data_IF_327755737903
#
_entry.id   IF_327755737903
#
_cell.length_a   1.000
_cell.length_b   1.000
_cell.length_c   1.000
_cell.angle_alpha   90.00
_cell.angle_beta   90.00
_cell.angle_gamma   90.00
#
_symmetry.space_group_name_H-M   'P 1'
#
loop_
_entity.id
_entity.type
_entity.pdbx_description
1 polymer ?
#
# COMPACT_ATOMS: atom_id res chain seq x y z
N UNK A 1 -33.51 -10.38 -74.75
CA UNK A 1 -33.15 -10.72 -73.47
C UNK A 1 -31.91 -10.30 -73.16
N UNK A 2 -31.84 -9.26 -72.06
CA UNK A 2 -31.18 -8.42 -71.25
C UNK A 2 -30.21 -9.29 -69.88
N UNK A 3 -28.86 -9.69 -69.87
CA UNK A 3 -29.17 -10.69 -68.91
C UNK A 3 -28.35 -9.39 -67.66
N UNK A 4 -29.37 -9.78 -66.51
CA UNK A 4 -28.44 -8.73 -65.39
C UNK A 4 -27.66 -9.12 -64.91
N UNK A 5 -26.26 -8.02 -64.76
CA UNK A 5 -24.98 -8.48 -64.12
C UNK A 5 -25.09 -9.59 -62.87
N UNK A 6 -24.43 -10.43 -62.42
CA UNK A 6 -24.49 -10.99 -61.04
C UNK A 6 -24.31 -10.49 -59.94
N UNK A 7 -25.10 -10.67 -58.94
CA UNK A 7 -25.16 -9.67 -58.10
C UNK A 7 -23.76 -10.56 -57.42
N UNK A 8 -23.13 -9.15 -56.35
CA UNK A 8 -21.70 -9.63 -55.53
C UNK A 8 -22.08 -10.65 -54.64
N UNK A 9 -22.05 -12.04 -54.26
CA UNK A 9 -22.17 -13.09 -53.21
C UNK A 9 -20.54 -12.71 -52.51
N UNK A 10 -20.63 -12.39 -51.32
CA UNK A 10 -19.83 -12.26 -50.73
C UNK A 10 -19.29 -11.32 -49.62
N UNK A 11 -18.71 -11.42 -49.13
CA UNK A 11 -18.18 -10.04 -47.58
C UNK A 11 -18.56 -8.55 -47.96
N UNK A 12 -18.06 -8.61 -49.46
CA UNK A 12 -18.30 -7.22 -49.91
C UNK A 12 -19.54 -6.62 -50.13
N UNK A 13 -20.67 -7.41 -50.22
CA UNK A 13 -22.10 -7.32 -50.51
C UNK A 13 -22.73 -7.47 -49.40
N UNK A 14 -21.94 -8.42 -48.33
CA UNK A 14 -22.80 -7.67 -46.82
C UNK A 14 -22.78 -6.26 -46.38
N UNK A 15 -21.14 -6.21 -46.68
CA UNK A 15 -20.55 -4.68 -46.32
C UNK A 15 -21.69 -3.67 -47.18
N UNK A 16 -21.84 -4.04 -48.27
CA UNK A 16 -22.62 -3.11 -49.12
C UNK A 16 -24.13 -2.80 -48.89
N UNK A 17 -24.48 -3.67 -47.95
CA UNK A 17 -25.60 -4.02 -47.72
C UNK A 17 -26.06 -3.08 -46.04
N UNK A 18 -24.25 -3.07 -45.61
CA UNK A 18 -24.43 -2.56 -43.68
C UNK A 18 -24.30 -1.18 -44.41
N UNK A 19 -23.73 -0.66 -45.43
CA UNK A 19 -23.29 0.78 -45.87
C UNK A 19 -24.55 1.61 -46.76
N UNK A 20 -26.07 0.46 -46.86
CA UNK A 20 -27.06 1.31 -47.09
C UNK A 20 -27.51 2.28 -45.98
N UNK A 21 -27.49 1.59 -44.76
CA UNK A 21 -27.55 2.22 -43.45
C UNK A 21 -27.01 3.88 -43.41
N UNK A 22 -27.59 5.26 -43.57
CA UNK A 22 -26.25 6.38 -43.78
C UNK A 22 -25.77 6.38 -42.14
N UNK A 23 -26.64 5.82 -40.95
CA UNK A 23 -25.37 6.21 -39.62
C UNK A 23 -24.29 5.03 -39.79
N UNK A 24 -24.25 3.62 -40.31
CA UNK A 24 -23.22 3.30 -40.51
C UNK A 24 -22.30 3.57 -41.24
N UNK A 25 -22.67 4.25 -42.27
CA UNK A 25 -21.77 4.83 -43.66
C UNK A 25 -20.82 5.86 -43.04
N UNK A 26 -21.77 7.00 -42.33
CA UNK A 26 -21.36 8.30 -42.04
C UNK A 26 -20.42 7.43 -40.28
N UNK A 27 -20.28 6.68 -39.39
CA UNK A 27 -19.42 5.96 -38.88
C UNK A 27 -18.36 5.58 -39.01
N UNK A 28 -18.66 4.71 -40.58
CA UNK A 28 -17.39 3.93 -40.48
C UNK A 28 -16.51 5.39 -41.68
N UNK A 29 -17.26 6.43 -42.01
CA UNK A 29 -16.43 7.12 -42.67
C UNK A 29 -15.56 8.10 -41.84
N UNK A 30 -16.08 8.57 -40.54
CA UNK A 30 -15.63 9.00 -39.35
C UNK A 30 -14.08 8.11 -38.86
N UNK A 31 -14.01 6.87 -39.06
CA UNK A 31 -13.68 6.71 -38.00
C UNK A 31 -12.19 5.97 -39.38
N UNK A 32 -12.81 5.84 -40.91
CA UNK A 32 -11.76 6.18 -41.84
C UNK A 32 -11.11 7.05 -41.97
N UNK A 33 -11.78 8.32 -41.68
CA UNK A 33 -11.14 9.79 -41.58
C UNK A 33 -10.04 10.18 -40.25
N UNK A 34 -10.21 8.99 -39.60
CA UNK A 34 -9.60 9.25 -38.15
C UNK A 34 -8.50 7.52 -38.01
N UNK A 35 -8.18 6.89 -39.42
CA UNK A 35 -7.87 5.64 -38.91
C UNK A 35 -6.50 5.90 -38.78
N UNK A 36 -5.55 6.88 -39.07
CA UNK A 36 -4.19 7.15 -38.31
C UNK A 36 -4.45 7.26 -36.74
N UNK A 37 -5.10 7.87 -36.25
CA UNK A 37 -5.59 8.31 -34.60
C UNK A 37 -5.56 6.51 -33.69
N UNK A 38 -6.90 5.79 -34.91
CA UNK A 38 -7.07 4.39 -34.39
C UNK A 38 -5.80 3.62 -34.64
N UNK A 39 -4.89 3.57 -35.39
CA UNK A 39 -3.71 2.63 -35.47
C UNK A 39 -2.58 3.23 -34.18
N UNK A 40 -2.44 4.28 -34.02
CA UNK A 40 -1.71 4.48 -33.16
C UNK A 40 -2.65 4.74 -31.73
N UNK A 41 -3.60 4.47 -31.61
CA UNK A 41 -4.38 4.16 -29.72
C UNK A 41 -4.13 2.67 -30.12
N UNK A 42 -4.10 1.85 -30.91
CA UNK A 42 -4.23 0.59 -30.91
C UNK A 42 -2.59 -0.30 -30.43
N UNK A 43 -1.55 0.13 -31.28
CA UNK A 43 -0.52 0.67 -30.70
C UNK A 43 0.19 0.68 -29.23
N UNK A 44 -0.63 1.43 -29.38
CA UNK A 44 -0.72 2.13 -27.39
C UNK A 44 -1.29 1.34 -26.68
N UNK A 45 -2.36 0.67 -27.22
CA UNK A 45 -2.91 -0.75 -26.61
C UNK A 45 -2.48 -1.56 -26.40
N UNK A 46 -1.42 -2.45 -26.93
CA UNK A 46 -0.87 -3.00 -27.61
C UNK A 46 0.36 -2.85 -26.59
N UNK A 47 1.13 -1.96 -26.48
CA UNK A 47 1.81 -1.55 -25.67
C UNK A 47 1.63 -1.45 -23.83
N UNK A 48 0.72 -1.01 -23.79
CA UNK A 48 -0.36 -0.57 -22.42
C UNK A 48 -0.52 -2.33 -21.83
N UNK A 49 -1.10 -3.30 -23.11
CA UNK A 49 -1.16 -4.39 -22.05
C UNK A 49 0.25 -5.20 -22.16
N UNK A 50 0.85 -5.09 -22.55
CA UNK A 50 2.03 -6.00 -22.75
C UNK A 50 2.94 -5.28 -21.36
N UNK A 51 2.71 -4.12 -20.92
CA UNK A 51 3.24 -3.31 -19.71
C UNK A 51 2.42 -3.64 -18.45
N UNK A 52 1.18 -4.44 -19.17
CA UNK A 52 0.21 -4.68 -17.54
C UNK A 52 0.73 -5.74 -17.08
N UNK A 53 0.76 -6.76 -18.00
CA UNK A 53 1.41 -8.34 -17.89
C UNK A 53 3.18 -8.51 -16.90
N UNK A 54 3.69 -6.81 -17.39
CA UNK A 54 5.04 -7.13 -16.79
C UNK A 54 4.91 -6.94 -15.55
N UNK A 55 3.66 -5.32 -15.30
CA UNK A 55 3.41 -4.88 -13.87
C UNK A 55 3.19 -6.00 -13.15
N UNK A 56 1.84 -6.60 -13.64
CA UNK A 56 1.35 -7.44 -13.08
C UNK A 56 1.94 -8.48 -12.12
N UNK A 57 2.97 -9.73 -13.07
CA UNK A 57 4.01 -10.24 -13.19
C UNK A 57 4.71 -9.94 -11.27
N UNK A 58 5.53 -8.75 -11.53
CA UNK A 58 6.38 -7.80 -10.64
C UNK A 58 6.05 -7.67 -9.52
N UNK A 59 4.15 -7.13 -9.28
CA UNK A 59 3.64 -7.11 -7.94
C UNK A 59 3.52 -8.65 -7.43
N UNK A 60 2.71 -9.45 -8.46
CA UNK A 60 2.32 -10.98 -7.89
C UNK A 60 3.80 -10.85 -7.01
N UNK A 61 5.33 -11.19 -7.55
CA UNK A 61 6.24 -11.49 -7.34
C UNK A 61 7.14 -10.66 -5.80
N UNK A 62 6.53 -9.16 -5.72
CA UNK A 62 6.40 -8.50 -4.52
C UNK A 62 5.21 -9.15 -3.39
N UNK A 63 4.71 -9.53 -3.67
CA UNK A 63 3.37 -9.92 -3.01
C UNK A 63 4.11 -11.63 -2.19
N UNK A 64 4.22 -11.83 -2.99
CA UNK A 64 5.19 -13.75 -2.09
C UNK A 64 6.54 -13.09 -1.88
N UNK A 65 7.31 -12.27 -1.89
CA UNK A 65 8.48 -12.08 -1.34
C UNK A 65 7.57 -11.17 -0.01
N UNK A 66 7.21 -10.43 -0.20
CA UNK A 66 6.88 -9.77 1.40
C UNK A 66 5.95 -10.61 2.32
N UNK A 67 5.27 -11.81 1.75
CA UNK A 67 4.54 -12.87 2.56
C UNK A 67 5.84 -13.96 2.81
N UNK A 68 6.59 -13.97 1.78
CA UNK A 68 7.78 -14.77 2.23
C UNK A 68 8.49 -14.17 3.80
N UNK A 69 9.08 -13.21 3.64
CA UNK A 69 9.42 -12.15 4.18
C UNK A 69 8.76 -12.37 5.98
N UNK A 70 7.75 -12.21 5.90
CA UNK A 70 6.45 -12.46 7.16
C UNK A 70 6.48 -13.83 7.59
N UNK A 71 6.27 -14.40 6.96
CA UNK A 71 6.47 -15.80 7.71
C UNK A 71 7.92 -16.56 7.88
N UNK A 72 8.83 -16.05 7.48
CA UNK A 72 10.20 -16.29 7.94
C UNK A 72 10.75 -15.69 8.71
N UNK A 73 9.46 -14.85 9.47
CA UNK A 73 9.90 -14.23 11.18
C UNK A 73 9.08 -15.09 11.85
N UNK A 74 9.21 -15.52 13.21
CA UNK A 74 8.20 -16.34 13.65
C UNK A 74 7.62 -15.66 15.12
N UNK A 75 7.99 -14.37 14.50
CA UNK A 75 6.76 -13.89 15.82
C UNK A 75 5.87 -13.26 14.73
N UNK A 76 6.01 -13.30 13.50
CA UNK A 76 4.90 -12.69 12.75
C UNK A 76 4.01 -13.88 11.88
N UNK A 77 4.77 -15.04 11.85
CA UNK A 77 3.82 -16.64 11.63
C UNK A 77 2.40 -16.73 12.16
N UNK A 78 2.46 -16.41 13.35
CA UNK A 78 1.17 -16.66 14.58
C UNK A 78 0.30 -15.57 14.09
N UNK A 79 0.44 -14.20 13.56
CA UNK A 79 -0.11 -13.43 13.31
C UNK A 79 -1.32 -14.00 12.17
N UNK A 80 -2.46 -13.65 12.18
CA UNK A 80 -3.56 -13.57 10.83
C UNK A 80 -3.20 -12.57 10.53
N UNK A 81 -2.27 -12.29 9.52
CA UNK A 81 -1.86 -11.07 8.62
C UNK A 81 -3.28 -10.92 7.55
N UNK A 82 -4.67 -10.36 7.62
CA UNK A 82 -4.93 -9.75 6.72
C UNK A 82 -4.10 -8.52 5.76
N UNK A 83 -3.96 -9.38 4.79
CA UNK A 83 -2.97 -8.19 4.06
C UNK A 83 -3.19 -7.12 3.24
N UNK A 84 -4.95 -6.79 2.99
CA UNK A 84 -5.49 -5.92 2.57
C UNK A 84 -5.91 -4.56 3.75
N UNK A 85 -5.45 -4.75 5.11
CA UNK A 85 -5.39 -3.90 6.48
C UNK A 85 -4.09 -3.44 6.22
N UNK A 86 -3.05 -4.37 6.17
CA UNK A 86 -1.63 -3.85 6.76
C UNK A 86 -1.50 -3.24 5.45
N UNK A 87 -2.00 -3.43 4.29
CA UNK A 87 -1.31 -2.54 3.36
C UNK A 87 -1.96 -1.30 3.23
N UNK A 88 -3.30 -1.29 3.42
CA UNK A 88 -3.95 0.39 4.28
C UNK A 88 -3.15 0.67 5.48
N UNK A 89 -2.95 -0.31 5.82
CA UNK A 89 -2.29 0.08 7.30
C UNK A 89 -0.89 1.30 7.01
N UNK A 90 -0.18 0.29 6.19
CA UNK A 90 1.59 0.79 5.56
C UNK A 90 0.91 1.94 4.61
N UNK A 91 0.34 2.58 4.10
CA UNK A 91 -0.02 3.55 3.44
C UNK A 91 -0.27 4.76 4.02
N UNK A 92 -1.14 4.31 5.35
CA UNK A 92 -1.59 5.41 6.24
C UNK A 92 -0.31 6.00 6.59
N UNK A 93 0.81 4.80 7.39
CA UNK A 93 2.18 5.26 8.01
C UNK A 93 2.81 6.11 7.16
N UNK A 94 2.78 5.46 5.69
CA UNK A 94 3.71 5.77 4.87
C UNK A 94 3.39 7.74 4.71
N UNK A 95 2.02 7.37 4.68
CA UNK A 95 1.54 9.12 4.42
C UNK A 95 1.35 9.88 5.92
N UNK A 96 2.02 9.68 7.07
CA UNK A 96 1.59 10.14 8.25
C UNK A 96 3.13 10.44 8.57
N UNK A 97 3.89 10.67 7.96
CA UNK A 97 5.68 11.22 8.28
C UNK A 97 5.77 10.02 9.43
N UNK A 98 5.14 8.91 9.44
CA UNK A 98 5.78 8.38 11.05
C UNK A 98 7.06 7.21 10.35
N UNK A 99 7.20 7.67 9.11
CA UNK A 99 8.54 6.61 8.33
C UNK A 99 9.72 7.48 8.42
N UNK A 100 9.87 8.55 8.96
CA UNK A 100 11.06 8.93 9.22
C UNK A 100 12.34 8.13 9.81
N UNK A 101 13.41 8.16 9.68
CA UNK A 101 14.39 7.51 10.26
C UNK A 101 14.65 7.39 11.84
N UNK A 102 14.42 8.55 12.41
CA UNK A 102 14.09 8.83 13.62
C UNK A 102 13.05 8.52 14.48
N UNK A 103 11.48 8.14 13.65
CA UNK A 103 10.58 7.78 14.57
C UNK A 103 11.00 5.69 14.44
N UNK A 104 11.58 5.51 13.54
CA UNK A 104 11.80 4.05 13.24
C UNK A 104 12.93 3.60 14.49
N UNK A 105 13.75 4.26 14.29
CA UNK A 105 14.91 4.00 15.23
C UNK A 105 14.31 3.94 17.17
N UNK A 106 13.41 5.13 17.55
CA UNK A 106 12.70 5.36 18.13
C UNK A 106 11.92 3.66 18.95
N UNK A 107 10.91 3.53 17.82
CA UNK A 107 10.53 2.36 17.81
C UNK A 107 10.74 0.78 17.94
N UNK A 108 12.49 0.81 17.46
CA UNK A 108 13.10 -0.27 17.51
C UNK A 108 13.78 -0.30 18.54
N UNK A 109 14.21 1.15 19.43
CA UNK A 109 14.79 0.51 20.75
C UNK A 109 13.66 0.12 21.79
N UNK A 110 11.88 0.62 21.82
CA UNK A 110 11.29 -0.12 22.44
C UNK A 110 11.15 -1.73 21.62
N UNK A 111 10.63 -1.65 20.96
CA UNK A 111 10.81 -3.48 20.05
C UNK A 111 11.86 -4.25 20.70
N UNK A 112 12.88 -3.64 20.75
CA UNK A 112 14.39 -4.36 21.38
C UNK A 112 14.34 -4.64 22.93
N UNK A 113 13.77 -3.71 23.80
CA UNK A 113 13.32 -3.79 24.75
C UNK A 113 12.22 -4.73 24.88
N UNK A 114 11.27 -4.71 24.46
CA UNK A 114 10.51 -5.83 24.68
C UNK A 114 10.30 -6.76 24.87
N UNK A 115 11.70 -7.07 23.46
CA UNK A 115 11.70 -8.82 22.94
C UNK A 115 13.00 -9.32 24.03
N UNK A 116 13.95 -8.76 24.22
CA UNK A 116 15.33 -8.59 25.01
C UNK A 116 14.48 -9.02 26.73
N UNK A 117 13.39 -8.28 27.40
CA UNK A 117 12.60 -8.25 28.39
C UNK A 117 12.19 -9.50 28.77
N UNK A 118 11.44 -9.60 27.91
CA UNK A 118 10.18 -10.63 27.63
C UNK A 118 11.50 -12.45 27.69
N UNK A 119 12.78 -12.20 26.95
CA UNK A 119 13.67 -13.60 27.25
C UNK A 119 14.18 -13.28 28.36
N UNK A 120 14.86 -12.15 29.02
CA UNK A 120 15.10 -11.99 30.00
C UNK A 120 13.84 -12.44 31.58
N UNK A 121 12.78 -11.80 31.42
CA UNK A 121 11.98 -12.48 32.13
C UNK A 121 11.42 -13.97 31.96
N UNK A 122 11.80 -14.63 31.17
CA UNK A 122 11.77 -16.21 31.08
C UNK A 122 13.08 -16.89 31.67
N UNK A 123 13.78 -16.31 31.47
CA UNK A 123 15.14 -16.78 32.23
C UNK A 123 15.47 -16.52 33.43
N UNK A 124 15.23 -15.74 34.25
CA UNK A 124 15.46 -14.51 35.73
C UNK A 124 14.48 -13.48 35.83
N UNK A 125 12.99 -13.88 36.11
CA UNK A 125 11.85 -13.13 36.29
C UNK A 125 12.28 -11.85 37.55
N UNK A 126 12.46 -10.81 37.55
CA UNK A 126 12.58 -10.29 38.42
C UNK A 126 10.95 -10.22 39.53
N UNK A 127 11.55 -10.75 40.85
CA UNK A 127 10.70 -11.18 42.01
C UNK A 127 10.06 -9.91 42.58
N UNK A 128 9.01 -9.86 42.52
CA UNK A 128 8.64 -8.75 43.71
C UNK A 128 8.03 -9.07 44.92
N UNK A 129 8.99 -9.45 45.96
CA UNK A 129 9.00 -10.52 46.70
C UNK A 129 8.24 -9.60 48.33
N UNK A 130 7.85 -8.39 48.03
CA UNK A 130 6.84 -7.29 49.13
C UNK A 130 7.45 -6.12 48.67
N UNK A 131 6.71 -4.85 49.71
CA UNK A 131 6.94 -3.47 49.17
C UNK A 131 8.21 -3.21 49.34
N UNK A 132 9.05 -3.26 50.11
CA UNK A 132 10.38 -3.05 50.03
C UNK A 132 11.15 -3.48 49.22
N UNK A 133 11.40 -4.29 48.16
CA UNK A 133 11.44 -4.98 46.90
C UNK A 133 11.06 -3.87 45.62
N UNK A 134 9.46 -3.51 45.59
CA UNK A 134 9.14 -2.78 44.90
C UNK A 134 9.87 -1.30 44.81
N UNK A 135 10.17 -1.10 46.12
CA UNK A 135 10.79 0.68 46.52
C UNK A 135 12.29 0.18 46.10
N UNK A 136 13.29 -0.92 46.18
CA UNK A 136 14.31 -1.02 45.47
C UNK A 136 14.40 -1.41 44.08
N UNK A 137 13.22 -1.52 43.57
CA UNK A 137 13.29 -2.05 41.45
C UNK A 137 12.51 -0.23 41.27
N UNK A 138 11.82 0.46 42.24
CA UNK A 138 12.22 2.02 41.60
C UNK A 138 13.48 2.79 41.91
N UNK A 139 14.05 2.27 42.62
CA UNK A 139 15.68 3.19 42.75
C UNK A 139 16.61 2.39 42.00
N UNK A 140 16.25 0.91 40.83
CA UNK A 140 17.24 0.43 39.86
C UNK A 140 17.76 1.89 39.61
N UNK A 141 18.61 1.52 38.67
CA UNK A 141 19.07 2.77 37.60
C UNK A 141 18.50 2.86 36.82
N UNK A 142 18.53 1.68 35.82
CA UNK A 142 17.95 1.42 34.57
C UNK A 142 15.97 1.24 34.83
N UNK A 143 15.34 1.18 35.59
CA UNK A 143 13.95 1.43 36.42
C UNK A 143 13.48 2.33 36.44
N UNK A 144 14.56 3.40 36.88
CA UNK A 144 14.44 4.87 36.99
C UNK A 144 14.62 5.44 35.85
N UNK A 145 15.47 5.28 34.81
CA UNK A 145 15.56 5.94 33.02
C UNK A 145 14.48 5.50 32.83
N UNK A 146 13.94 4.61 32.66
CA UNK A 146 12.52 4.27 32.07
C UNK A 146 11.19 4.79 32.49
N UNK A 147 11.43 5.06 34.01
CA UNK A 147 10.09 5.67 33.90
C UNK A 147 10.22 7.22 33.92
N UNK A 148 11.96 7.69 34.27
CA UNK A 148 12.06 8.94 33.72
C UNK A 148 11.17 9.27 32.30
N UNK A 149 11.90 8.53 30.94
CA UNK A 149 11.63 8.40 29.72
C UNK A 149 10.09 8.61 29.59
N UNK A 150 9.82 7.78 30.06
CA UNK A 150 8.35 7.55 29.63
C UNK A 150 7.09 8.75 30.20
N UNK A 151 7.62 9.47 31.96
CA UNK A 151 7.38 10.44 32.18
C UNK A 151 7.43 11.75 31.01
N UNK A 152 8.49 12.19 30.62
CA UNK A 152 9.04 12.75 29.69
C UNK A 152 8.51 12.91 28.31
N UNK A 153 8.11 11.75 27.53
CA UNK A 153 7.15 11.54 26.67
C UNK A 153 5.35 11.70 26.92
N UNK A 154 4.91 11.68 28.22
CA UNK A 154 3.39 11.89 28.57
C UNK A 154 3.57 12.96 28.44
N UNK A 155 4.50 13.95 28.67
CA UNK A 155 4.50 15.16 29.33
C UNK A 155 4.57 15.84 27.67
N UNK A 156 4.94 15.27 26.80
CA UNK A 156 5.42 15.87 25.29
C UNK A 156 3.59 15.71 25.00
N UNK A 157 3.53 14.65 24.69
CA UNK A 157 2.23 13.78 24.08
C UNK A 157 0.89 15.00 24.78
N UNK A 158 0.71 15.16 26.30
CA UNK A 158 0.02 15.97 26.49
C UNK A 158 0.05 17.43 26.58
N UNK A 159 1.12 18.17 25.50
CA UNK A 159 1.26 19.35 25.20
C UNK A 159 0.88 19.48 23.65
N UNK A 160 1.02 18.16 23.20
CA UNK A 160 0.38 18.20 22.03
C UNK A 160 -1.07 18.27 21.82
N UNK A 161 -1.96 17.42 22.52
CA UNK A 161 -2.94 17.51 22.90
C UNK A 161 -3.79 18.61 23.28
N UNK A 162 -2.78 19.47 24.18
CA UNK A 162 -3.36 20.90 24.70
C UNK A 162 -3.52 21.72 23.57
N UNK A 163 -2.62 21.67 22.78
CA UNK A 163 -2.64 22.16 21.58
C UNK A 163 -3.80 22.56 20.26
N UNK A 164 -4.55 21.61 20.39
CA UNK A 164 -5.75 21.24 19.91
C UNK A 164 -5.87 20.98 18.23
N UNK A 165 -6.82 20.96 17.68
CA UNK A 165 -6.34 20.91 16.02
C UNK A 165 -6.47 21.62 15.11
N UNK A 166 -6.91 23.27 15.60
CA UNK A 166 -7.08 24.67 15.12
C UNK A 166 -5.39 25.70 15.90
N UNK A 167 -4.37 26.13 15.02
CA UNK A 167 -4.13 27.30 15.28
C UNK A 167 -3.60 27.30 13.68
N UNK A 168 -4.40 28.22 12.77
CA UNK A 168 -3.77 28.80 11.59
C UNK A 168 -2.48 29.33 11.86
N UNK A 169 -1.44 28.88 11.70
CA UNK A 169 0.03 30.03 11.62
C UNK A 169 -0.38 30.93 10.46
N UNK A 170 -1.16 31.78 10.32
CA UNK A 170 -0.90 32.80 9.87
C UNK A 170 0.35 33.85 9.86
N UNK A 171 1.47 33.38 8.95
CA UNK A 171 2.30 34.03 9.19
C UNK A 171 2.18 35.35 8.09
N UNK A 172 2.18 36.57 8.64
CA UNK A 172 2.58 38.01 7.95
C UNK A 172 4.27 38.20 8.37
#
# INVERSE_FOLDING_TARGET
>A
MTVAPPRPEGPAAILASRLDDPQVAASLATLLEHADLVAVLLEGLDGFLARSESIGASLMEAVVDARATVEGNELLGELQVDVPKVAGAAVRLINADLLTPEAVDQVSVLARGLVQGGEDYKAAPIEVGGPLSLLKLLKDPDVNRAISYFATVAKAIGREVAKGPDTPTTRA
#
